data_IF_691175977359
#
_entry.id   IF_691175977359
#
_cell.length_a   1.000
_cell.length_b   1.000
_cell.length_c   1.000
_cell.angle_alpha   90.00
_cell.angle_beta   90.00
_cell.angle_gamma   90.00
#
_symmetry.space_group_name_H-M   'P 1'
#
loop_
_entity.id
_entity.type
_entity.pdbx_description
1 polymer ?
#
# COMPACT_ATOMS: atom_id res chain seq x y z
N UNK A 1 37.30 -16.23 44.96
CA UNK A 1 37.06 -16.56 43.63
C UNK A 1 36.74 -15.42 42.58
N UNK A 2 37.03 -15.19 42.28
CA UNK A 2 36.30 -13.73 40.80
C UNK A 2 36.19 -14.36 39.64
N UNK A 3 34.52 -14.39 39.46
CA UNK A 3 34.25 -14.71 38.48
C UNK A 3 34.37 -13.99 37.29
N UNK A 4 35.44 -13.90 36.25
CA UNK A 4 35.68 -13.37 34.88
C UNK A 4 34.05 -13.60 34.08
N UNK A 5 33.12 -12.50 33.72
CA UNK A 5 31.87 -12.58 32.43
C UNK A 5 33.14 -12.62 31.54
N UNK A 6 32.97 -13.27 30.57
CA UNK A 6 32.93 -13.96 29.56
C UNK A 6 31.74 -12.93 28.38
N UNK A 7 32.14 -11.68 28.06
CA UNK A 7 31.66 -10.82 27.07
C UNK A 7 31.64 -11.50 25.64
N UNK A 8 30.50 -12.36 25.29
CA UNK A 8 30.70 -12.51 23.54
C UNK A 8 30.45 -11.52 22.71
N UNK A 9 31.44 -11.11 22.24
CA UNK A 9 31.35 -10.07 20.73
C UNK A 9 30.30 -11.31 19.93
N UNK A 10 28.65 -10.43 19.95
CA UNK A 10 28.54 -10.46 19.29
C UNK A 10 28.63 -9.75 17.48
N UNK A 11 29.20 -10.65 16.71
CA UNK A 11 29.29 -10.08 15.26
C UNK A 11 28.10 -9.06 15.10
N UNK A 12 27.90 -8.22 14.78
CA UNK A 12 26.84 -7.53 13.74
C UNK A 12 26.67 -7.59 12.66
N UNK A 13 26.00 -8.77 12.00
CA UNK A 13 25.35 -9.19 10.99
C UNK A 13 25.40 -8.05 10.31
N UNK A 14 25.59 -7.05 9.40
CA UNK A 14 25.20 -6.39 8.77
C UNK A 14 23.49 -6.77 7.85
N UNK A 15 22.51 -6.05 8.46
CA UNK A 15 21.05 -6.37 8.00
C UNK A 15 21.08 -5.64 6.27
N UNK A 16 20.80 -7.03 5.62
CA UNK A 16 20.91 -7.54 4.16
C UNK A 16 19.54 -6.94 3.18
N UNK A 17 18.75 -6.68 4.18
CA UNK A 17 17.59 -6.31 4.40
C UNK A 17 17.04 -5.04 4.18
N UNK A 18 16.40 -4.32 3.15
CA UNK A 18 15.59 -2.77 3.07
C UNK A 18 14.73 -2.91 4.36
N UNK A 19 14.50 -1.81 5.16
CA UNK A 19 14.53 -1.52 6.51
C UNK A 19 13.06 -0.43 5.94
N UNK A 20 11.87 -1.53 6.20
CA UNK A 20 11.12 -0.45 6.09
C UNK A 20 10.06 0.45 7.25
N UNK A 21 10.81 1.54 7.51
CA UNK A 21 10.95 2.51 8.65
C UNK A 21 10.09 3.33 8.49
N UNK A 22 9.40 3.66 8.98
CA UNK A 22 8.51 4.97 9.05
C UNK A 22 7.87 6.09 10.49
N UNK A 23 8.09 6.94 10.97
CA UNK A 23 7.77 7.28 12.40
C UNK A 23 6.48 7.01 13.08
N UNK A 24 5.30 5.99 12.19
CA UNK A 24 4.17 5.57 12.73
C UNK A 24 4.14 4.07 12.03
N UNK A 25 3.76 3.07 13.16
CA UNK A 25 3.40 1.47 12.44
C UNK A 25 2.84 1.31 11.63
N UNK A 26 1.55 2.03 11.34
CA UNK A 26 1.03 2.06 10.26
C UNK A 26 1.49 1.92 8.90
N UNK A 27 2.50 3.11 8.58
CA UNK A 27 3.38 3.71 7.71
C UNK A 27 4.04 2.28 7.20
N UNK A 28 5.01 1.84 8.41
CA UNK A 28 5.79 1.08 8.44
C UNK A 28 5.08 -0.43 7.85
N UNK A 29 4.09 -0.75 8.28
CA UNK A 29 2.99 -2.00 7.74
C UNK A 29 2.75 -1.79 6.51
N UNK A 30 2.26 -0.71 5.98
CA UNK A 30 1.75 -0.28 4.58
C UNK A 30 3.10 -0.39 3.58
N UNK A 31 4.15 -0.11 3.85
CA UNK A 31 5.32 0.15 2.96
C UNK A 31 5.85 -1.13 3.06
N UNK A 32 6.08 -2.37 4.28
CA UNK A 32 6.40 -3.90 4.04
C UNK A 32 5.33 -4.52 3.19
N UNK A 33 4.24 -4.13 3.51
CA UNK A 33 3.34 -5.18 3.23
C UNK A 33 3.12 -4.91 1.28
N UNK A 34 2.98 -3.52 0.81
CA UNK A 34 3.33 -3.45 -0.59
C UNK A 34 5.02 -3.86 -1.18
N UNK A 35 5.75 -4.14 -0.46
CA UNK A 35 6.73 -5.05 -0.63
C UNK A 35 6.84 -6.39 -0.73
N UNK A 36 5.87 -6.57 -0.15
CA UNK A 36 5.48 -8.34 -0.07
C UNK A 36 4.87 -8.44 -0.91
N UNK A 37 3.51 -7.83 -1.05
CA UNK A 37 3.12 -7.73 -2.22
C UNK A 37 3.61 -7.88 -3.74
N UNK A 38 4.72 -6.99 -3.71
CA UNK A 38 5.62 -6.99 -4.92
C UNK A 38 6.45 -8.11 -5.25
N UNK A 39 6.97 -8.62 -4.23
CA UNK A 39 7.71 -9.95 -4.53
C UNK A 39 6.55 -10.98 -4.73
N UNK A 40 5.82 -11.10 -3.86
CA UNK A 40 4.85 -12.38 -4.56
C UNK A 40 4.31 -11.90 -5.70
N UNK A 41 4.15 -11.21 -6.26
CA UNK A 41 3.07 -10.55 -7.40
C UNK A 41 4.09 -10.88 -8.50
N UNK A 42 5.85 -10.81 -8.38
CA UNK A 42 6.66 -11.37 -9.16
C UNK A 42 7.23 -12.69 -9.83
N UNK A 43 6.08 -14.01 -8.69
CA UNK A 43 6.33 -15.11 -9.37
C UNK A 43 5.56 -15.55 -9.62
N UNK A 44 3.87 -14.14 -9.71
CA UNK A 44 2.95 -15.44 -10.85
C UNK A 44 3.14 -14.79 -12.03
N UNK A 45 2.91 -15.92 -12.24
CA UNK A 45 2.55 -16.01 -14.30
C UNK A 45 1.75 -15.04 -14.95
N UNK A 46 2.18 -14.64 -15.70
CA UNK A 46 0.90 -13.45 -16.49
C UNK A 46 0.02 -14.40 -17.39
N UNK A 47 -1.33 -14.15 -16.79
CA UNK A 47 -2.41 -14.07 -17.60
C UNK A 47 -3.20 -13.33 -18.56
N UNK A 48 -3.63 -13.61 -19.75
CA UNK A 48 -3.91 -13.28 -20.42
C UNK A 48 -5.51 -12.04 -20.42
N UNK A 49 -5.84 -12.85 -19.66
CA UNK A 49 -7.28 -12.25 -19.18
C UNK A 49 -7.56 -12.62 -17.54
N UNK A 50 -8.58 -11.53 -17.00
CA UNK A 50 -8.78 -11.68 -15.66
C UNK A 50 -10.23 -12.87 -15.48
N UNK A 51 -10.42 -14.04 -14.46
CA UNK A 51 -11.22 -14.60 -13.96
C UNK A 51 -12.19 -13.46 -13.32
N UNK A 52 -13.82 -14.18 -12.96
CA UNK A 52 -14.17 -13.66 -11.77
C UNK A 52 -13.72 -13.95 -10.32
N UNK A 53 -13.23 -14.97 -10.14
CA UNK A 53 -12.78 -14.95 -8.79
C UNK A 53 -11.32 -14.32 -8.30
N UNK A 54 -10.92 -13.94 -9.52
CA UNK A 54 -9.47 -12.62 -8.98
C UNK A 54 -10.26 -11.39 -8.48
N UNK A 55 -11.69 -11.05 -9.02
CA UNK A 55 -12.45 -10.07 -7.88
C UNK A 55 -12.45 -10.01 -7.07
N UNK A 56 -12.97 -12.11 -6.05
CA UNK A 56 -12.63 -12.18 -5.04
C UNK A 56 -11.40 -12.77 -4.11
N UNK A 57 -10.71 -12.81 -4.69
CA UNK A 57 -9.25 -13.34 -4.29
C UNK A 57 -8.37 -12.54 -3.88
N UNK A 58 -7.86 -12.28 -2.65
CA UNK A 58 -7.14 -11.81 -1.96
C UNK A 58 -5.75 -12.38 -1.22
N UNK A 59 -4.60 -11.82 -0.97
CA UNK A 59 -3.50 -12.04 -0.40
C UNK A 59 -3.63 -11.73 1.29
N UNK A 60 -2.99 -12.56 1.75
CA UNK A 60 -3.22 -12.16 3.57
C UNK A 60 -2.03 -12.47 4.34
N UNK A 61 -0.82 -11.70 4.65
CA UNK A 61 -0.06 -12.18 5.88
C UNK A 61 -0.04 -11.95 7.11
N UNK A 62 -0.09 -12.71 8.14
CA UNK A 62 0.19 -12.32 9.77
C UNK A 62 1.56 -12.79 10.28
N UNK A 63 2.28 -11.30 10.98
CA UNK A 63 3.57 -11.20 11.51
C UNK A 63 3.60 -11.18 12.66
N UNK A 64 4.04 -12.48 12.99
CA UNK A 64 4.32 -12.07 15.00
C UNK A 64 6.20 -12.31 14.76
N UNK A 65 6.34 -11.64 15.09
CA UNK A 65 7.74 -11.26 15.36
C UNK A 65 8.01 -11.03 17.25
N UNK A 66 8.66 -12.62 17.58
CA UNK A 66 9.31 -12.43 19.10
C UNK A 66 10.30 -12.06 19.53
N UNK A 67 10.51 -10.63 19.82
CA UNK A 67 12.26 -10.36 20.23
C UNK A 67 12.78 -10.16 19.11
N UNK A 68 11.99 -10.02 18.10
CA UNK A 68 12.74 -9.45 16.48
C UNK A 68 12.76 -8.11 16.02
N UNK A 69 13.26 -6.99 15.61
CA UNK A 69 12.91 -6.34 14.67
C UNK A 69 12.01 -5.26 15.20
N UNK A 70 11.72 -5.51 16.90
CA UNK A 70 11.08 -4.35 17.63
C UNK A 70 11.18 -2.86 17.36
N UNK A 71 12.07 -2.46 17.01
CA UNK A 71 12.81 -1.00 17.02
C UNK A 71 12.02 -0.32 15.27
N UNK A 72 11.54 -1.25 14.65
CA UNK A 72 11.28 -1.19 13.53
C UNK A 72 10.11 -1.19 13.07
N UNK A 73 9.83 -2.44 13.16
CA UNK A 73 8.44 -3.06 12.95
C UNK A 73 7.79 -3.24 14.09
N UNK A 74 6.66 -3.02 14.07
CA UNK A 74 5.32 -3.55 15.14
C UNK A 74 5.37 -5.62 15.37
N UNK A 75 5.49 -5.78 16.82
CA UNK A 75 6.08 -7.10 16.82
C UNK A 75 4.80 -8.04 16.42
N UNK A 76 3.83 -7.59 16.14
CA UNK A 76 1.98 -8.04 16.04
C UNK A 76 1.70 -7.23 14.73
N UNK A 77 1.62 -7.91 13.36
CA UNK A 77 0.67 -6.91 12.40
C UNK A 77 -0.06 -7.97 11.43
N UNK A 78 -0.73 -7.13 10.85
CA UNK A 78 -1.40 -8.29 9.36
C UNK A 78 -1.64 -7.18 8.53
N UNK A 79 -1.06 -8.11 7.15
CA UNK A 79 -1.54 -7.09 5.90
C UNK A 79 -2.29 -8.03 5.32
N UNK A 80 -3.02 -7.36 5.09
CA UNK A 80 -4.05 -8.07 3.49
C UNK A 80 -4.06 -7.32 2.11
N UNK A 81 -3.96 -8.06 0.81
CA UNK A 81 -4.23 -7.11 -0.17
C UNK A 81 -5.47 -7.62 -1.17
N UNK A 82 -6.07 -7.04 -1.01
CA UNK A 82 -7.74 -7.48 -1.83
C UNK A 82 -7.48 -7.74 -3.33
N UNK A 83 -7.97 -7.99 -4.05
CA UNK A 83 -7.70 -8.25 -5.65
C UNK A 83 -6.73 -8.19 -6.27
N UNK A 84 -5.65 -8.45 -6.08
CA UNK A 84 -4.06 -8.34 -5.97
C UNK A 84 -4.19 -8.20 -7.77
N UNK A 85 -4.46 -9.30 -8.43
CA UNK A 85 -4.08 -9.35 -9.89
C UNK A 85 -4.83 -8.27 -10.73
N UNK A 86 -6.45 -8.07 -10.06
CA UNK A 86 -6.74 -7.29 -10.67
C UNK A 86 -6.47 -5.51 -10.70
N UNK A 87 -5.98 -5.44 -9.70
CA UNK A 87 -5.20 -4.19 -9.42
C UNK A 87 -3.96 -4.12 -9.82
N UNK A 88 -3.09 -4.97 -10.32
CA UNK A 88 -1.83 -5.16 -11.32
C UNK A 88 -2.20 -4.94 -12.60
N UNK A 89 -3.41 -5.47 -12.87
CA UNK A 89 -3.90 -5.64 -14.40
C UNK A 89 -4.18 -3.52 -14.51
N UNK A 90 -5.51 -2.59 -13.65
CA UNK A 90 -5.33 -1.78 -13.30
C UNK A 90 -3.79 -0.64 -13.32
N UNK A 91 -3.27 -1.19 -12.64
CA UNK A 91 -2.06 -0.65 -12.53
C UNK A 91 -1.48 -0.40 -14.44
N UNK A 92 -1.35 -1.29 -15.11
CA UNK A 92 -0.65 -1.69 -16.13
C UNK A 92 -1.67 -0.37 -17.21
N UNK A 93 -3.25 -0.71 -17.18
CA UNK A 93 -4.25 -0.03 -18.15
C UNK A 93 -3.62 1.58 -17.85
N UNK A 94 -3.02 1.59 -16.54
CA UNK A 94 -3.18 2.96 -15.91
C UNK A 94 -1.69 4.05 -16.73
N UNK A 95 -0.48 2.93 -17.40
CA UNK A 95 0.57 3.42 -17.39
C UNK A 95 1.41 3.98 -16.37
N UNK A 96 1.47 3.07 -14.98
CA UNK A 96 2.03 3.11 -13.78
C UNK A 96 2.90 1.66 -13.93
N UNK A 97 4.51 2.01 -14.17
CA UNK A 97 4.89 1.16 -13.77
C UNK A 97 5.29 0.61 -12.51
N UNK A 98 5.36 -0.77 -12.75
CA UNK A 98 5.43 -2.05 -11.42
C UNK A 98 6.43 -1.33 -10.41
N UNK A 99 7.65 -0.83 -10.95
CA UNK A 99 9.20 -0.60 -9.90
C UNK A 99 8.61 1.18 -9.64
N UNK A 100 8.13 2.13 -10.02
CA UNK A 100 7.79 3.26 -9.71
C UNK A 100 6.54 3.17 -9.15
N UNK A 101 5.76 2.18 -8.99
CA UNK A 101 4.56 2.14 -7.49
C UNK A 101 5.47 1.61 -6.39
N UNK A 102 6.47 0.46 -7.05
CA UNK A 102 6.95 0.44 -5.39
C UNK A 102 7.68 1.04 -4.93
N UNK A 103 8.38 1.61 -5.63
CA UNK A 103 9.64 2.98 -5.42
C UNK A 103 8.61 4.04 -4.58
N UNK A 104 7.76 4.19 -4.70
CA UNK A 104 6.82 5.22 -4.65
C UNK A 104 6.47 5.67 -2.99
N UNK A 105 6.14 3.90 -2.81
CA UNK A 105 5.76 3.62 -1.72
C UNK A 105 6.72 3.52 -0.46
N UNK A 106 7.83 2.62 -0.93
CA UNK A 106 9.20 1.54 -0.44
C UNK A 106 10.27 2.76 0.02
N UNK A 107 10.60 3.71 -1.18
CA UNK A 107 11.69 4.27 -1.16
C UNK A 107 12.05 5.46 0.01
N UNK A 108 10.57 6.02 0.37
CA UNK A 108 10.47 6.78 1.56
C UNK A 108 9.08 6.62 2.29
N UNK A 109 9.13 7.11 3.66
CA UNK A 109 8.22 7.02 4.23
C UNK A 109 7.11 7.92 3.67
N UNK A 110 5.43 7.44 3.22
CA UNK A 110 4.17 8.47 2.84
C UNK A 110 4.19 9.63 4.22
N UNK A 111 3.25 10.95 3.54
CA UNK A 111 3.76 11.62 4.35
C UNK A 111 2.15 12.16 5.00
N UNK A 112 1.52 12.29 5.88
CA UNK A 112 0.18 12.79 5.83
C UNK A 112 -0.28 14.08 5.08
N UNK A 113 -1.36 14.25 4.13
CA UNK A 113 -1.77 15.44 3.57
C UNK A 113 -2.61 16.39 4.78
N UNK A 114 -2.11 16.82 4.77
CA UNK A 114 -2.48 18.42 5.28
C UNK A 114 -3.70 18.68 5.66
N UNK A 115 -4.46 18.44 4.09
CA UNK A 115 -5.62 19.03 4.00
C UNK A 115 -6.41 17.76 4.44
N UNK A 116 -7.44 18.34 5.47
CA UNK A 116 -8.09 17.38 6.27
C UNK A 116 -9.48 17.22 5.02
N UNK A 117 -9.79 16.27 4.13
CA UNK A 117 -11.08 15.96 3.36
C UNK A 117 -12.21 16.02 4.54
N UNK A 118 -13.62 16.63 3.87
CA UNK A 118 -14.42 16.66 4.45
C UNK A 118 -15.35 15.63 5.08
N UNK A 119 -14.42 14.24 4.78
CA UNK A 119 -15.39 13.30 5.62
C UNK A 119 -14.41 12.52 6.57
N UNK A 120 -13.32 13.28 6.98
CA UNK A 120 -12.29 12.93 8.25
C UNK A 120 -11.50 11.57 7.56
N UNK A 121 -11.58 11.40 6.59
CA UNK A 121 -11.00 10.64 5.76
C UNK A 121 -9.32 11.14 5.46
N UNK A 122 -7.92 10.42 6.14
CA UNK A 122 -7.02 10.81 6.23
C UNK A 122 -6.43 10.21 4.80
N UNK A 123 -5.56 10.93 4.25
CA UNK A 123 -4.87 10.84 3.20
C UNK A 123 -3.01 10.67 3.55
N UNK A 124 -2.76 9.35 2.79
CA UNK A 124 -1.22 9.72 2.92
C UNK A 124 -0.58 9.82 1.45
N UNK A 125 0.02 10.74 1.28
CA UNK A 125 0.60 10.86 0.10
C UNK A 125 1.99 10.44 -0.38
N UNK A 126 2.30 9.72 -1.35
CA UNK A 126 3.74 9.16 -1.23
C UNK A 126 4.71 10.47 -1.84
N UNK A 127 6.34 10.11 -1.25
CA UNK A 127 7.33 11.42 -1.27
C UNK A 127 7.60 11.92 -2.54
N UNK A 128 7.18 11.68 -3.78
CA UNK A 128 7.42 12.01 -4.98
C UNK A 128 6.38 12.63 -5.59
N UNK A 129 5.00 12.29 -4.37
CA UNK A 129 3.49 12.77 -4.80
C UNK A 129 2.68 12.20 -6.38
N UNK A 130 3.48 11.40 -6.34
CA UNK A 130 2.31 10.51 -7.86
C UNK A 130 1.26 9.71 -7.46
N UNK A 131 1.14 9.30 -5.86
CA UNK A 131 0.34 8.28 -5.43
C UNK A 131 -0.40 8.86 -4.05
N UNK A 132 -1.77 8.80 -3.60
CA UNK A 132 -2.56 9.01 -2.39
C UNK A 132 -3.07 7.79 -2.31
N UNK A 133 -3.10 7.50 -0.81
CA UNK A 133 -3.21 6.38 0.15
C UNK A 133 -4.42 7.05 0.90
N UNK A 134 -5.68 7.20 0.43
CA UNK A 134 -6.76 7.47 1.14
C UNK A 134 -7.36 5.94 2.43
N UNK A 135 -7.30 6.42 3.54
CA UNK A 135 -8.12 5.49 4.84
C UNK A 135 -9.37 5.56 4.22
N UNK A 136 -10.14 4.62 4.07
CA UNK A 136 -11.33 4.39 3.71
C UNK A 136 -12.41 3.16 4.94
N UNK A 137 -13.50 3.50 5.31
CA UNK A 137 -14.52 2.36 5.81
C UNK A 137 -14.76 1.03 5.25
N UNK A 138 -14.76 0.13 6.46
CA UNK A 138 -15.64 -1.45 5.70
C UNK A 138 -16.31 -1.14 4.74
N UNK A 139 -17.85 -0.41 4.82
CA UNK A 139 -18.35 -0.22 3.91
C UNK A 139 -18.30 0.30 1.96
N UNK A 140 -16.97 1.14 2.30
CA UNK A 140 -16.51 1.97 1.23
C UNK A 140 -15.89 0.38 0.39
N UNK A 141 -15.33 -0.16 1.66
CA UNK A 141 -14.43 -1.36 1.11
C UNK A 141 -15.51 -2.31 0.52
N UNK A 142 -16.72 -3.09 1.09
CA UNK A 142 -18.33 -3.57 0.01
C UNK A 142 -18.61 -2.60 -1.38
N UNK A 143 -18.69 -1.76 -1.00
CA UNK A 143 -18.75 -0.97 -2.09
C UNK A 143 -18.17 -1.20 -3.49
N UNK A 144 -16.40 -0.61 -3.23
CA UNK A 144 -15.26 -1.23 -3.88
C UNK A 144 -15.82 -2.53 -4.64
N UNK A 145 -15.92 -3.29 -3.81
CA UNK A 145 -15.96 -5.28 -4.07
C UNK A 145 -17.64 -5.42 -5.05
N UNK A 146 -18.31 -4.38 -5.10
CA UNK A 146 -19.47 -4.54 -6.12
C UNK A 146 -19.26 -3.88 -7.40
N UNK A 147 -18.49 -2.67 -6.97
CA UNK A 147 -18.13 -1.97 -7.75
C UNK A 147 -17.05 -2.71 -9.02
N UNK A 148 -15.89 -3.38 -9.14
CA UNK A 148 -14.70 -3.66 -9.19
C UNK A 148 -14.50 -4.17 -10.40
N UNK A 149 -15.69 -4.88 -10.86
CA UNK A 149 -15.51 -5.55 -12.17
C UNK A 149 -16.29 -4.66 -12.96
N UNK A 150 -17.45 -3.87 -13.07
CA UNK A 150 -18.08 -3.01 -13.49
C UNK A 150 -16.66 -1.69 -14.15
N UNK A 151 -16.20 -1.32 -13.06
CA UNK A 151 -15.44 -0.14 -12.96
C UNK A 151 -13.74 -0.86 -14.02
N UNK A 152 -13.26 -2.10 -13.66
CA UNK A 152 -12.25 -2.89 -14.85
C UNK A 152 -13.00 -2.77 -16.46
N UNK A 153 -14.31 -3.09 -16.18
CA UNK A 153 -14.47 -2.86 -17.77
C UNK A 153 -14.91 -1.86 -18.50
N UNK A 154 -14.99 -0.68 -17.73
CA UNK A 154 -15.38 0.13 -18.04
C UNK A 154 -13.71 0.99 -18.47
N UNK A 155 -13.39 0.62 -17.61
CA UNK A 155 -11.40 1.60 -17.55
C UNK A 155 -10.55 0.47 -19.14
N UNK A 156 -10.98 -0.89 -19.50
CA UNK A 156 -10.18 -1.40 -20.52
C UNK A 156 -11.04 -0.60 -21.68
N UNK A 157 -12.83 -0.35 -21.87
CA UNK A 157 -13.18 0.48 -22.71
C UNK A 157 -12.87 1.52 -23.30
N UNK A 158 -12.31 2.80 -22.11
CA UNK A 158 -12.10 3.76 -22.15
C UNK A 158 -10.45 3.94 -22.14
N UNK A 159 -9.98 2.90 -22.57
CA UNK A 159 -8.40 2.76 -22.66
C UNK A 159 -7.47 3.31 -21.40
N UNK A 160 -8.09 3.30 -20.22
CA UNK A 160 -7.42 4.08 -18.90
C UNK A 160 -7.56 5.72 -19.11
N UNK A 161 -8.64 6.49 -19.99
CA UNK A 161 -8.38 7.52 -20.55
C UNK A 161 -10.03 7.96 -19.67
N UNK A 162 -9.65 8.04 -18.54
CA UNK A 162 -11.13 8.65 -17.69
C UNK A 162 -11.11 9.89 -16.45
N UNK A 163 -11.72 10.69 -15.84
CA UNK A 163 -12.01 11.37 -15.14
C UNK A 163 -12.05 10.93 -13.82
N UNK A 164 -12.85 9.62 -13.73
CA UNK A 164 -12.91 8.86 -12.32
C UNK A 164 -11.16 8.71 -11.66
N UNK A 165 -11.67 8.01 -10.27
CA UNK A 165 -10.34 7.94 -9.63
C UNK A 165 -9.45 6.52 -10.08
N UNK A 166 -8.33 6.37 -10.20
CA UNK A 166 -7.59 5.95 -10.74
C UNK A 166 -7.01 4.74 -9.88
N UNK A 167 -8.20 3.65 -9.51
CA UNK A 167 -7.60 2.82 -7.90
C UNK A 167 -6.64 1.88 -8.78
N UNK A 168 -5.70 1.98 -7.75
CA UNK A 168 -4.09 1.04 -8.21
C UNK A 168 -4.00 0.50 -6.89
N UNK A 169 -4.56 -0.33 -6.00
CA UNK A 169 -4.45 -0.90 -4.88
C UNK A 169 -5.48 -0.65 -3.58
N UNK A 170 -6.19 -2.12 -2.89
CA UNK A 170 -6.86 -1.93 -1.69
C UNK A 170 -6.27 -3.05 -0.48
N UNK A 171 -6.10 -2.44 0.32
CA UNK A 171 -5.49 -3.05 1.74
C UNK A 171 -5.93 -2.89 2.81
N UNK A 172 -6.00 -4.33 3.48
CA UNK A 172 -6.57 -4.03 4.94
C UNK A 172 -4.95 -4.23 5.90
N UNK A 173 -4.76 -3.45 6.66
CA UNK A 173 -3.69 -3.04 8.05
C UNK A 173 -4.42 -3.43 8.87
N UNK A 174 -3.91 -4.25 10.16
CA UNK A 174 -4.23 -4.57 11.46
C UNK A 174 -2.78 -4.56 11.95
N UNK A 175 -2.71 -3.20 13.12
CA UNK A 175 -1.69 -3.00 13.80
C UNK A 175 -2.18 -2.48 15.24
N UNK A 176 -1.54 -3.03 16.63
CA UNK A 176 -2.13 -3.13 17.95
C UNK A 176 -3.60 -3.54 17.75
N UNK A 177 -3.95 -4.50 16.96
CA UNK A 177 -5.34 -5.02 16.61
C UNK A 177 -6.24 -4.36 16.68
N UNK A 178 -5.58 -2.68 15.82
CA UNK A 178 -6.89 -1.90 15.24
C UNK A 178 -6.98 -2.36 13.23
N UNK A 179 -7.94 -2.41 12.63
CA UNK A 179 -8.34 -2.44 10.95
C UNK A 179 -8.07 -1.33 10.74
N UNK A 180 -7.27 -1.06 9.35
CA UNK A 180 -7.75 0.37 9.08
C UNK A 180 -7.61 0.08 7.16
N UNK A 181 -8.27 0.50 6.57
CA UNK A 181 -8.50 -0.13 5.37
C UNK A 181 -7.89 1.16 4.56
N UNK A 182 -6.61 0.85 3.26
CA UNK A 182 -6.79 2.11 2.74
C UNK A 182 -6.57 1.35 1.07
N UNK A 183 -7.37 2.43 0.36
CA UNK A 183 -7.27 2.43 -1.50
C UNK A 183 -6.32 3.67 -1.71
N UNK A 184 -5.46 2.45 -2.74
CA UNK A 184 -4.38 3.62 -3.13
C UNK A 184 -5.10 4.10 -4.57
N UNK A 185 -4.74 5.30 -4.68
CA UNK A 185 -5.08 5.51 -6.30
C UNK A 185 -4.16 6.74 -7.02
N UNK A 186 -3.76 7.05 -8.16
CA UNK A 186 -3.21 8.50 -8.68
C UNK A 186 -3.41 9.64 -7.83
N UNK A 187 -2.73 10.50 -7.55
CA UNK A 187 -2.87 11.49 -7.04
C UNK A 187 -2.98 12.31 -8.42
N UNK A 188 -4.13 13.14 -8.06
CA UNK A 188 -4.92 14.17 -9.57
C UNK A 188 -4.08 15.26 -9.44
N UNK A 189 -3.28 15.55 -8.62
CA UNK A 189 -2.58 16.99 -8.51
C UNK A 189 -1.05 16.59 -9.60
N UNK A 190 -0.74 17.54 -10.12
CA UNK A 190 0.99 17.17 -11.24
C UNK A 190 1.76 16.93 -9.74
N UNK A 191 3.09 16.14 -9.25
CA UNK A 191 3.86 16.33 -8.77
C UNK A 191 4.59 17.32 -8.80
N UNK A 192 4.69 17.73 -9.78
CA UNK A 192 5.46 18.63 -10.00
C UNK A 192 5.34 20.23 -9.97
N UNK A 193 3.89 20.69 -10.49
CA UNK A 193 3.57 21.87 -10.02
C UNK A 193 2.93 22.23 -8.61
N UNK A 194 3.00 23.31 -8.48
CA UNK A 194 2.42 23.87 -7.15
C UNK A 194 1.04 24.31 -7.74
N UNK A 195 0.31 24.05 -6.53
CA UNK A 195 -0.86 24.42 -6.57
C UNK A 195 -1.34 25.17 -5.27
N UNK A 196 -1.92 26.36 -6.83
CA UNK A 196 -2.05 27.83 -5.49
C UNK A 196 -3.67 27.81 -4.83
N UNK A 197 -4.67 27.04 -5.88
CA UNK A 197 -6.04 26.96 -5.38
C UNK A 197 -6.79 25.98 -5.48
N UNK A 198 -7.46 25.47 -4.37
CA UNK A 198 -8.76 23.95 -4.75
C UNK A 198 -9.60 24.70 -4.74
N UNK A 199 -10.74 23.64 -5.55
CA UNK A 199 -12.04 24.06 -5.66
C UNK A 199 -12.26 22.52 -5.00
N UNK A 200 -13.79 22.22 -4.76
CA UNK A 200 -14.81 20.96 -4.91
C UNK A 200 -16.03 21.17 -4.90
N UNK A 201 -16.12 20.82 -6.02
CA UNK A 201 -17.41 21.35 -6.81
C UNK A 201 -18.35 20.33 -6.63
N UNK A 202 -19.73 20.32 -6.28
CA UNK A 202 -20.78 19.30 -6.44
C UNK A 202 -21.60 19.78 -7.54
#
# INVERSE_FOLDING_TARGET
>A
MTTVSKQKKVKNVKQKLKLFRANEPLKSVLMWGINYSFSALNHVKPRAMLLKDDFKAYMKVKINNHLFNKENMPSRFKFKEYCPIVFKALRARFGVNKLDYWDAFTGHQPLWDSARGKSGSKFLVTYNRQFVAKTISSEEVEQMHNLLEDYYAYIVHCHGQTLLPQYLGLYRLTVNDQETYILVMRNVFSPRLTIHKKYDLK
#
